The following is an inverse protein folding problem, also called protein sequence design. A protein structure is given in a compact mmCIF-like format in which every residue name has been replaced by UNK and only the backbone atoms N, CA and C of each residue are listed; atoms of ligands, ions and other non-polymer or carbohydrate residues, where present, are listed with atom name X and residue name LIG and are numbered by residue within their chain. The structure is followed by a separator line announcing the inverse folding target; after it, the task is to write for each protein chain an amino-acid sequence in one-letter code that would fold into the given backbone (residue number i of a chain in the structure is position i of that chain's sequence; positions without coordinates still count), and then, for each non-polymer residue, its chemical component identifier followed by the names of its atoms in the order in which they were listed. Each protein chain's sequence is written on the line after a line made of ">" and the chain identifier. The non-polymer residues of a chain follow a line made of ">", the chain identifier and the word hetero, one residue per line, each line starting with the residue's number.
data_IF_248448920125
#
_entry.id   IF_248448920125
#
_cell.length_a   1.000
_cell.length_b   1.000
_cell.length_c   1.000
_cell.angle_alpha   90.00
_cell.angle_beta   90.00
_cell.angle_gamma   90.00
#
_symmetry.space_group_name_H-M   'P 1'
#
loop_
_entity.id
_entity.type
_entity.pdbx_description
1 polymer ?
#
# COMPACT_ATOMS: atom_id res chain seq x y z
N UNK A 1 4.97 -8.81 -10.10
CA UNK A 1 4.19 -8.09 -9.87
C UNK A 1 4.09 -8.44 -8.02
N UNK A 2 4.62 -7.33 -7.39
CA UNK A 2 4.62 -7.31 -6.23
C UNK A 2 3.09 -7.06 -5.78
N UNK A 3 2.31 -6.26 -6.19
CA UNK A 3 1.18 -5.72 -5.45
C UNK A 3 0.06 -5.94 -6.40
N UNK A 4 -1.17 -6.96 -5.88
CA UNK A 4 -2.57 -6.46 -6.34
C UNK A 4 -3.12 -5.46 -6.25
N UNK A 5 -3.88 -4.84 -7.00
CA UNK A 5 -4.63 -3.73 -6.90
C UNK A 5 -6.07 -3.68 -7.41
N UNK A 6 -6.73 -3.66 -6.50
CA UNK A 6 -8.13 -4.18 -7.53
C UNK A 6 -8.93 -2.64 -6.48
N UNK A 7 -9.87 -2.05 -7.49
CA UNK A 7 -10.67 -0.60 -7.09
C UNK A 7 -12.18 -1.84 -6.74
N UNK A 8 -12.84 -1.67 -5.46
CA UNK A 8 -14.08 -1.90 -5.07
C UNK A 8 -14.85 -0.42 -5.10
N UNK A 9 -16.20 -0.65 -4.85
CA UNK A 9 -16.96 0.44 -4.51
C UNK A 9 -16.57 1.36 -3.80
N UNK A 10 -16.31 1.04 -2.69
CA UNK A 10 -16.14 1.39 -0.98
C UNK A 10 -14.50 1.77 -0.62
N UNK A 11 -13.63 0.98 -1.50
CA UNK A 11 -12.28 1.23 -0.99
C UNK A 11 -11.30 0.21 -2.29
N UNK A 12 -10.12 0.72 -2.16
CA UNK A 12 -9.06 -0.18 -3.07
C UNK A 12 -8.54 -1.05 -2.44
N UNK A 13 -8.29 -2.47 -2.74
CA UNK A 13 -7.68 -3.16 -2.24
C UNK A 13 -6.20 -3.41 -2.42
N UNK A 14 -5.21 -2.99 -1.94
CA UNK A 14 -4.01 -3.34 -2.31
C UNK A 14 -3.38 -4.99 -1.43
N UNK A 15 -3.48 -5.95 -2.41
CA UNK A 15 -2.35 -6.77 -1.97
C UNK A 15 -1.01 -6.92 -1.86
N UNK A 16 -0.19 -7.20 -0.96
CA UNK A 16 1.24 -7.55 -0.79
C UNK A 16 1.09 -9.22 -1.48
N UNK A 17 1.84 -9.44 -2.52
CA UNK A 17 2.20 -10.07 -3.09
C UNK A 17 3.32 -11.37 -2.57
N UNK A 18 4.30 -10.89 -2.51
CA UNK A 18 5.85 -11.16 -1.70
C UNK A 18 5.82 -11.19 -0.14
N UNK A 19 6.42 -12.03 0.00
CA UNK A 19 6.44 -12.65 1.83
C UNK A 19 7.02 -11.62 2.36
N UNK A 20 7.59 -10.69 1.99
CA UNK A 20 8.47 -9.79 3.02
C UNK A 20 8.26 -8.07 2.08
N UNK A 21 7.77 -7.29 3.03
CA UNK A 21 7.78 -5.44 2.74
C UNK A 21 8.86 -4.95 3.43
N UNK A 22 9.56 -5.12 2.29
CA UNK A 22 11.21 -4.56 2.99
C UNK A 22 11.24 -3.60 1.95
N UNK A 23 12.65 -2.80 1.74
CA UNK A 23 13.21 -2.02 1.59
C UNK A 23 13.37 -2.35 -0.26
N UNK A 24 13.13 -3.33 -0.71
CA UNK A 24 13.76 -3.70 -2.34
C UNK A 24 11.62 -3.16 -3.00
N UNK A 25 10.50 -3.84 -1.97
CA UNK A 25 8.92 -3.37 -2.70
C UNK A 25 8.28 -2.30 -2.01
N UNK A 26 9.15 -1.52 -0.86
CA UNK A 26 8.41 -0.33 -0.25
C UNK A 26 8.37 0.55 -1.69
N UNK A 27 9.43 1.16 -1.97
CA UNK A 27 9.72 1.93 -2.95
C UNK A 27 8.26 1.94 -3.85
N UNK A 28 7.97 0.78 -4.19
CA UNK A 28 7.09 0.70 -5.32
C UNK A 28 5.66 0.67 -4.77
N UNK A 29 5.07 -0.32 -3.45
CA UNK A 29 3.91 0.19 -2.47
C UNK A 29 3.94 1.74 -2.86
N UNK A 30 4.91 2.83 -2.23
CA UNK A 30 4.48 4.55 -1.94
C UNK A 30 4.51 4.94 -3.55
N UNK A 31 4.58 4.79 -4.42
CA UNK A 31 4.57 5.12 -5.99
C UNK A 31 2.81 5.28 -6.62
N UNK A 32 2.63 3.40 -5.55
CA UNK A 32 1.38 3.11 -6.27
C UNK A 32 0.27 4.01 -5.15
N UNK A 33 0.95 4.39 -3.99
CA UNK A 33 -0.24 4.66 -2.92
C UNK A 33 -0.23 6.43 -3.37
N UNK A 34 0.56 7.25 -3.82
CA UNK A 34 0.55 8.66 -4.23
C UNK A 34 -0.25 8.59 -5.34
N UNK A 35 -0.23 7.56 -6.66
CA UNK A 35 -1.15 7.41 -7.85
C UNK A 35 -2.48 6.97 -7.27
N UNK A 36 -3.13 6.41 -6.29
CA UNK A 36 -4.21 5.79 -5.54
C UNK A 36 -4.83 7.00 -5.24
N UNK A 37 -3.79 7.93 -3.76
CA UNK A 37 -4.55 9.31 -3.54
C UNK A 37 -4.54 9.98 -4.59
N UNK A 38 -3.78 10.59 -5.50
CA UNK A 38 -3.84 11.39 -6.83
C UNK A 38 -5.62 11.29 -7.56
N UNK A 39 -5.75 10.32 -7.48
CA UNK A 39 -7.20 9.67 -7.99
C UNK A 39 -8.67 9.95 -7.12
N UNK A 40 -8.24 10.67 -6.00
CA UNK A 40 -9.20 10.96 -5.46
C UNK A 40 -9.69 9.68 -4.43
N UNK A 41 -9.17 8.77 -4.19
CA UNK A 41 -9.11 7.08 -3.64
C UNK A 41 -8.63 7.69 -1.80
N UNK A 42 -9.61 7.61 -1.08
CA UNK A 42 -9.18 7.32 0.15
C UNK A 42 -9.22 6.34 0.99
N UNK A 43 -9.84 5.63 1.31
CA UNK A 43 -10.26 4.30 1.50
C UNK A 43 -9.67 2.98 1.07
N UNK A 44 -8.41 2.83 2.05
CA UNK A 44 -7.48 1.28 1.22
C UNK A 44 -7.48 0.42 2.45
N UNK A 45 -7.97 -1.06 1.48
CA UNK A 45 -7.20 -2.21 2.74
C UNK A 45 -6.01 -2.83 2.03
N UNK A 46 -5.01 -2.78 3.00
CA UNK A 46 -4.14 -3.11 2.61
C UNK A 46 -4.02 -4.81 3.27
N UNK A 47 -4.29 -5.27 2.64
CA UNK A 47 -3.75 -7.14 2.55
C UNK A 47 -2.43 -7.11 2.45
N UNK A 48 -1.83 -8.11 3.83
CA UNK A 48 -0.52 -8.22 3.87
C UNK A 48 -1.21 -9.93 4.60
N UNK A 49 -1.74 -10.57 4.20
CA UNK A 49 -1.94 -12.13 4.70
C UNK A 49 -0.68 -13.04 3.94
N UNK A 50 -0.18 -12.35 2.85
CA UNK A 50 0.60 -13.36 2.24
C UNK A 50 2.29 -12.81 2.98
N UNK A 51 2.34 -11.64 3.80
CA UNK A 51 3.68 -11.43 3.96
C UNK A 51 3.99 -11.38 5.73
N UNK A 52 5.00 -11.81 6.31
CA UNK A 52 5.63 -12.21 7.14
C UNK A 52 6.21 -11.79 8.10
N UNK A 53 7.14 -10.25 6.95
CA UNK A 53 8.55 -9.51 7.54
C UNK A 53 7.89 -8.23 7.33
N UNK A 54 8.46 -7.30 7.58
CA UNK A 54 8.00 -6.15 7.38
C UNK A 54 9.29 -5.45 7.64
N UNK A 55 9.89 -4.48 7.80
CA UNK A 55 11.23 -3.60 7.55
C UNK A 55 11.48 -2.50 8.06
N UNK A 56 11.64 -1.24 8.41
CA UNK A 56 11.78 0.26 9.03
C UNK A 56 11.13 0.82 7.12
N UNK A 57 11.59 0.19 5.67
CA UNK A 57 11.14 0.97 4.89
C UNK A 57 9.89 0.52 4.69
N UNK A 58 9.29 -1.16 4.31
CA UNK A 58 7.88 -1.34 4.88
C UNK A 58 6.88 -0.36 5.40
N UNK A 59 7.36 -0.47 6.95
CA UNK A 59 6.92 0.66 8.06
C UNK A 59 6.22 1.85 7.48
N UNK A 60 7.74 2.21 7.09
CA UNK A 60 7.65 3.81 6.10
C UNK A 60 6.50 4.01 5.53
N UNK A 61 6.24 2.51 4.15
CA UNK A 61 5.25 2.65 3.50
C UNK A 61 3.63 2.52 3.77
N UNK A 62 3.55 2.24 4.58
CA UNK A 62 2.26 2.02 5.54
C UNK A 62 2.24 3.27 5.87
N UNK A 63 2.81 3.87 6.75
CA UNK A 63 3.23 5.62 7.17
C UNK A 63 2.58 6.86 5.95
N UNK A 64 3.18 6.30 4.79
CA UNK A 64 2.53 7.29 3.79
C UNK A 64 0.92 6.93 3.46
N UNK A 65 0.80 5.64 3.72
CA UNK A 65 -0.18 4.92 2.81
C UNK A 65 -1.39 5.96 4.14
N UNK A 66 -1.50 6.13 5.29
CA UNK A 66 -2.04 6.51 6.39
C UNK A 66 -1.71 8.05 6.14
N UNK A 67 -0.79 8.34 5.52
CA UNK A 67 -1.22 9.98 5.95
C UNK A 67 -1.53 10.10 4.59
N UNK A 68 -1.32 9.93 3.71
CA UNK A 68 -2.28 10.08 2.33
C UNK A 68 -4.28 10.24 2.55
N UNK A 69 -4.29 8.95 3.15
CA UNK A 69 -5.48 9.26 3.38
C UNK A 69 -6.57 10.04 4.47
N UNK A 70 -5.35 10.29 5.55
CA UNK A 70 -5.67 11.44 6.58
C UNK A 70 -5.85 12.91 5.71
N UNK A 71 -5.02 13.08 4.54
CA UNK A 71 -4.55 14.49 3.94
C UNK A 71 -5.88 14.89 3.65
N UNK A 72 -7.18 15.34 4.15
CA UNK A 72 -8.21 15.94 3.20
C UNK A 72 -9.31 15.47 3.69
#
# INVERSE_FOLDING_TARGET
>A
MEFNIEKKENYTLIQVLEEKLDTHIAPNLKSELVLISGNGEKNILLDLAKCHYCDSSGLSAILVANRLCKKR
#
